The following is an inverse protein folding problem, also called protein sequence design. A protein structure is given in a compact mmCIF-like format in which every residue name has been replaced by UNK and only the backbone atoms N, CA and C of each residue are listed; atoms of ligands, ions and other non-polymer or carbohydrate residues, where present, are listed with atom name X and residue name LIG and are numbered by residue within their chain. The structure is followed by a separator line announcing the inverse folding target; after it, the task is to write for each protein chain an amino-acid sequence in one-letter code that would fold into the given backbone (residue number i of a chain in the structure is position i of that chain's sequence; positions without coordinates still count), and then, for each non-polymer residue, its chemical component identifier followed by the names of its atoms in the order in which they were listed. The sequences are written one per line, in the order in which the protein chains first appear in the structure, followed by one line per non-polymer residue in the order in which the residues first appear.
data_IF_707179398311
#
_entry.id   IF_707179398311
#
_cell.length_a   1.000
_cell.length_b   1.000
_cell.length_c   1.000
_cell.angle_alpha   90.00
_cell.angle_beta   90.00
_cell.angle_gamma   90.00
#
_symmetry.space_group_name_H-M   'P 1'
#
loop_
_entity.id
_entity.type
_entity.pdbx_description
1 polymer ?
#
# COMPACT_ATOMS: atom_id res chain seq x y z
N UNK A 1 -40.80 -40.74 -73.23
CA UNK A 1 -40.12 -39.98 -72.42
C UNK A 1 -40.52 -40.19 -70.89
N UNK A 2 -39.30 -40.32 -70.09
CA UNK A 2 -39.60 -40.91 -68.93
C UNK A 2 -39.45 -39.28 -67.87
N UNK A 3 -40.19 -38.99 -67.27
CA UNK A 3 -40.18 -37.74 -66.32
C UNK A 3 -39.80 -38.39 -65.76
N UNK A 4 -38.27 -38.52 -65.07
CA UNK A 4 -37.66 -38.52 -64.14
C UNK A 4 -37.45 -37.33 -63.52
N UNK A 5 -38.74 -36.56 -62.58
CA UNK A 5 -39.19 -35.51 -61.45
C UNK A 5 -38.49 -36.18 -59.87
N UNK A 6 -37.12 -36.00 -59.90
CA UNK A 6 -36.73 -36.32 -58.84
C UNK A 6 -37.67 -35.76 -57.16
N UNK A 7 -38.53 -34.40 -57.62
CA UNK A 7 -39.04 -34.04 -56.51
C UNK A 7 -40.80 -34.54 -56.05
N UNK A 8 -40.92 -34.93 -57.13
CA UNK A 8 -42.27 -35.15 -56.95
C UNK A 8 -42.58 -36.94 -56.30
N UNK A 9 -41.52 -37.34 -55.75
CA UNK A 9 -41.40 -38.84 -54.90
C UNK A 9 -42.49 -38.55 -53.68
N UNK A 10 -43.54 -39.26 -53.26
CA UNK A 10 -44.33 -38.54 -51.89
C UNK A 10 -43.93 -38.90 -50.85
N UNK A 11 -42.44 -39.48 -50.58
CA UNK A 11 -41.73 -39.59 -49.47
C UNK A 11 -40.74 -38.02 -49.19
N UNK A 12 -40.27 -37.43 -50.39
CA UNK A 12 -39.56 -36.37 -50.27
C UNK A 12 -39.63 -35.15 -49.62
N UNK A 13 -41.30 -34.66 -48.86
CA UNK A 13 -41.56 -33.79 -47.70
C UNK A 13 -41.20 -34.81 -46.40
N UNK A 14 -41.76 -35.88 -46.06
CA UNK A 14 -41.00 -36.66 -45.31
C UNK A 14 -39.34 -36.67 -44.92
N UNK A 15 -39.15 -37.06 -45.40
CA UNK A 15 -37.12 -36.90 -45.99
C UNK A 15 -36.66 -35.60 -45.30
N UNK A 16 -37.38 -34.32 -46.00
CA UNK A 16 -37.16 -32.70 -45.67
C UNK A 16 -37.34 -32.64 -44.12
N UNK A 17 -38.37 -33.19 -43.87
CA UNK A 17 -38.50 -32.94 -42.50
C UNK A 17 -38.00 -33.39 -41.34
N UNK A 18 -37.26 -34.74 -41.75
CA UNK A 18 -36.87 -35.40 -41.16
C UNK A 18 -35.31 -35.22 -41.05
N UNK A 19 -34.06 -34.55 -42.11
CA UNK A 19 -33.42 -33.48 -41.74
C UNK A 19 -33.59 -32.53 -41.35
N UNK A 20 -34.49 -31.45 -41.13
CA UNK A 20 -34.76 -30.44 -40.52
C UNK A 20 -34.65 -30.33 -39.03
N UNK A 21 -35.45 -32.01 -38.79
CA UNK A 21 -35.25 -32.27 -37.07
C UNK A 21 -34.19 -32.71 -36.78
N UNK A 22 -33.54 -33.65 -37.87
CA UNK A 22 -32.21 -34.33 -36.94
C UNK A 22 -31.16 -32.83 -36.95
N UNK A 23 -30.81 -32.31 -38.31
CA UNK A 23 -29.91 -30.96 -37.78
C UNK A 23 -30.39 -29.96 -36.81
N UNK A 24 -31.70 -29.47 -36.86
CA UNK A 24 -31.96 -29.00 -34.93
C UNK A 24 -31.46 -29.54 -34.03
N UNK A 25 -31.55 -31.03 -33.91
CA UNK A 25 -31.27 -31.32 -32.28
C UNK A 25 -29.87 -31.56 -32.86
N UNK A 26 -28.68 -31.41 -33.83
CA UNK A 26 -27.23 -31.87 -33.78
C UNK A 26 -26.82 -30.43 -33.25
N UNK A 27 -27.52 -29.34 -33.51
CA UNK A 27 -27.25 -28.05 -33.19
C UNK A 27 -27.55 -27.69 -31.94
N UNK A 28 -28.44 -27.74 -31.47
CA UNK A 28 -29.15 -27.98 -30.15
C UNK A 28 -28.05 -28.29 -29.06
N UNK A 29 -27.95 -30.12 -29.01
CA UNK A 29 -26.71 -30.78 -29.04
C UNK A 29 -25.29 -29.73 -28.40
N UNK A 30 -24.93 -29.62 -29.74
CA UNK A 30 -23.54 -28.83 -29.82
C UNK A 30 -23.65 -27.63 -29.11
N UNK A 31 -24.17 -26.32 -29.35
CA UNK A 31 -24.62 -25.86 -28.65
C UNK A 31 -24.90 -25.69 -26.94
N UNK A 32 -25.99 -26.71 -26.98
CA UNK A 32 -26.15 -26.67 -24.92
C UNK A 32 -24.38 -27.23 -24.72
N UNK A 33 -23.61 -28.37 -25.17
CA UNK A 33 -22.25 -28.44 -24.91
C UNK A 33 -21.44 -27.59 -24.77
N UNK A 34 -21.24 -26.96 -25.83
CA UNK A 34 -20.61 -25.31 -25.78
C UNK A 34 -20.46 -24.45 -24.60
N UNK A 35 -22.23 -24.41 -24.62
CA UNK A 35 -22.68 -23.00 -23.46
C UNK A 35 -21.79 -23.55 -21.93
N UNK A 36 -22.14 -24.94 -22.03
CA UNK A 36 -22.34 -25.74 -20.47
C UNK A 36 -20.51 -25.61 -20.00
N UNK A 37 -19.91 -25.50 -21.08
CA UNK A 37 -18.11 -25.12 -20.67
C UNK A 37 -17.84 -23.91 -20.41
N UNK A 38 -18.35 -22.90 -21.11
CA UNK A 38 -18.76 -21.64 -20.88
C UNK A 38 -18.64 -21.23 -19.45
N UNK A 39 -19.85 -21.57 -18.91
CA UNK A 39 -20.60 -21.75 -17.56
C UNK A 39 -19.67 -22.24 -16.47
N UNK A 40 -19.10 -23.29 -17.31
CA UNK A 40 -17.90 -23.90 -15.47
C UNK A 40 -17.07 -23.01 -15.65
N UNK A 41 -16.34 -22.74 -16.92
CA UNK A 41 -15.08 -21.52 -16.76
C UNK A 41 -15.33 -20.18 -16.14
N UNK A 42 -16.42 -19.68 -16.60
CA UNK A 42 -16.97 -18.77 -15.51
C UNK A 42 -16.60 -18.71 -14.35
N UNK A 43 -17.46 -20.11 -13.77
CA UNK A 43 -17.88 -20.47 -11.91
C UNK A 43 -16.31 -20.63 -11.36
N UNK A 44 -15.09 -21.57 -12.72
CA UNK A 44 -14.16 -21.59 -11.74
C UNK A 44 -13.40 -20.31 -11.80
N UNK A 45 -13.38 -19.30 -12.90
CA UNK A 45 -12.75 -18.24 -12.70
C UNK A 45 -13.31 -17.02 -11.38
N UNK A 46 -14.20 -16.96 -11.18
CA UNK A 46 -14.95 -16.23 -10.25
C UNK A 46 -14.60 -17.09 -8.75
N UNK A 47 -14.40 -18.09 -8.50
CA UNK A 47 -14.07 -18.75 -7.23
C UNK A 47 -11.77 -18.66 -7.12
N UNK A 48 -11.50 -18.74 -8.08
CA UNK A 48 -10.50 -17.81 -7.69
C UNK A 48 -9.98 -16.77 -7.68
N UNK A 49 -10.82 -15.69 -8.01
CA UNK A 49 -10.71 -14.55 -8.33
C UNK A 49 -11.16 -14.15 -6.40
N UNK A 50 -12.22 -14.81 -6.04
CA UNK A 50 -12.92 -14.52 -4.87
C UNK A 50 -11.65 -14.99 -3.31
N UNK A 51 -11.08 -16.12 -3.85
CA UNK A 51 -10.03 -16.78 -3.19
C UNK A 51 -8.61 -15.95 -3.04
N UNK A 52 -8.61 -15.23 -4.16
CA UNK A 52 -7.20 -14.13 -4.10
C UNK A 52 -7.79 -12.92 -3.55
N UNK A 53 -8.91 -12.62 -3.92
CA UNK A 53 -9.23 -11.37 -3.20
C UNK A 53 -9.32 -11.30 -1.22
N UNK A 54 -9.48 -12.99 -1.02
CA UNK A 54 -9.46 -13.60 0.88
C UNK A 54 -8.22 -13.66 0.96
N UNK A 55 -7.33 -14.12 -0.15
CA UNK A 55 -5.63 -14.03 0.20
C UNK A 55 -4.90 -12.63 0.76
N UNK A 56 -5.59 -11.70 0.08
CA UNK A 56 -4.87 -10.40 0.01
C UNK A 56 -5.11 -9.81 0.92
N UNK A 57 -6.62 -9.91 1.40
CA UNK A 57 -7.50 -9.58 2.83
C UNK A 57 -6.66 -10.25 3.74
N UNK A 58 -6.41 -11.59 3.85
CA UNK A 58 -6.02 -12.17 5.19
C UNK A 58 -4.60 -12.19 5.32
N UNK A 59 -3.71 -11.29 4.27
CA UNK A 59 -2.59 -10.96 4.77
C UNK A 59 -2.39 -9.86 6.06
N UNK A 60 -2.19 -10.46 7.35
CA UNK A 60 -2.13 -9.77 7.92
C UNK A 60 -0.61 -8.86 8.00
N UNK A 61 -0.54 -7.29 7.62
CA UNK A 61 0.20 -6.46 8.10
C UNK A 61 0.99 -6.41 9.57
N UNK A 62 0.84 -7.81 10.20
CA UNK A 62 1.13 -7.95 11.72
C UNK A 62 2.61 -8.81 11.50
N UNK A 63 3.18 -9.19 10.81
CA UNK A 63 4.59 -9.49 10.28
C UNK A 63 5.69 -9.01 10.77
N UNK A 64 5.43 -8.11 10.02
CA UNK A 64 6.81 -6.90 10.40
C UNK A 64 6.31 -5.52 11.70
N UNK A 65 6.79 -5.55 12.80
CA UNK A 65 6.70 -4.97 13.98
C UNK A 65 6.60 -3.76 14.35
N UNK A 66 5.90 -3.28 13.10
CA UNK A 66 5.52 -1.88 12.33
C UNK A 66 4.09 -1.54 13.31
N UNK A 67 4.23 -1.19 14.37
CA UNK A 67 3.07 -0.35 15.37
C UNK A 67 1.89 0.33 14.49
N UNK A 68 0.82 -0.35 14.47
CA UNK A 68 0.27 0.52 13.34
C UNK A 68 0.15 2.00 14.03
N UNK A 69 -0.42 2.12 15.27
CA UNK A 69 -0.23 3.58 15.87
C UNK A 69 1.06 4.79 15.59
N UNK A 70 2.14 3.99 15.36
CA UNK A 70 3.30 4.49 15.44
C UNK A 70 3.62 5.02 13.87
N UNK A 71 2.76 4.14 13.04
CA UNK A 71 2.55 4.92 11.57
C UNK A 71 1.58 5.77 11.55
N UNK A 72 0.55 5.82 12.21
CA UNK A 72 -0.21 6.86 12.52
C UNK A 72 -0.09 8.48 12.99
N UNK A 73 0.87 8.10 13.96
CA UNK A 73 1.31 9.42 14.17
C UNK A 73 2.40 10.19 13.78
N UNK A 74 3.37 9.12 12.77
CA UNK A 74 4.55 9.95 12.10
C UNK A 74 3.92 10.44 10.60
N UNK A 75 2.92 9.66 10.11
CA UNK A 75 1.98 10.58 9.48
C UNK A 75 1.76 11.39 9.60
N UNK A 76 0.81 12.19 10.36
CA UNK A 76 0.72 13.17 10.77
C UNK A 76 1.64 14.12 10.92
N UNK A 77 2.43 13.89 11.37
CA UNK A 77 3.78 15.06 12.04
C UNK A 77 4.32 15.50 10.13
N UNK A 78 5.08 13.77 9.64
CA UNK A 78 5.91 14.39 8.26
C UNK A 78 4.00 15.67 7.38
N UNK A 79 3.04 15.05 7.45
CA UNK A 79 2.34 16.01 6.94
C UNK A 79 2.81 17.55 7.24
N UNK A 80 2.67 17.77 8.63
CA UNK A 80 3.51 19.34 9.23
C UNK A 80 4.76 19.39 9.64
N UNK A 81 5.55 18.45 8.77
CA UNK A 81 6.91 18.75 8.45
C UNK A 81 7.22 20.04 7.88
N UNK A 82 6.49 20.61 6.89
CA UNK A 82 7.28 22.19 6.35
C UNK A 82 7.04 23.11 7.37
N UNK A 83 5.87 23.29 8.23
CA UNK A 83 5.49 24.09 9.21
C UNK A 83 7.34 24.34 10.24
N UNK A 84 8.38 23.55 10.12
CA UNK A 84 9.61 23.97 10.64
C UNK A 84 10.63 24.25 10.06
N UNK A 85 11.30 25.80 10.07
CA UNK A 85 12.48 26.37 9.68
C UNK A 85 13.81 25.62 9.67
N UNK A 86 13.93 24.31 9.00
CA UNK A 86 15.19 24.21 8.95
C UNK A 86 16.47 24.83 8.09
N UNK A 87 16.10 25.72 7.48
CA UNK A 87 16.88 26.87 6.76
C UNK A 87 17.93 27.58 8.19
N UNK A 88 17.39 27.43 9.05
CA UNK A 88 18.09 28.39 10.79
C UNK A 88 18.91 27.26 11.06
N UNK A 89 18.60 25.93 11.50
CA UNK A 89 19.23 24.97 12.04
C UNK A 89 20.37 24.66 11.22
N UNK A 90 20.33 24.61 9.47
CA UNK A 90 20.99 23.64 8.92
C UNK A 90 20.20 22.54 8.62
N UNK A 91 20.29 21.92 6.85
CA UNK A 91 19.92 20.85 6.45
C UNK A 91 20.54 19.62 6.45
N UNK A 92 20.31 18.64 6.49
CA UNK A 92 20.93 17.51 6.76
C UNK A 92 19.84 16.18 6.55
N UNK A 93 19.91 15.24 5.66
CA UNK A 93 19.75 13.54 5.37
C UNK A 93 19.97 13.08 5.84
N UNK A 94 18.91 11.78 5.63
CA UNK A 94 19.05 10.49 6.21
C UNK A 94 20.16 9.98 6.39
N UNK A 95 21.16 9.53 5.17
CA UNK A 95 22.78 9.54 4.81
C UNK A 95 23.99 10.21 5.49
N UNK A 96 23.20 11.54 6.32
CA UNK A 96 24.24 12.34 7.61
C UNK A 96 23.50 11.91 8.63
N UNK A 97 22.69 11.24 9.13
CA UNK A 97 22.20 11.06 10.49
C UNK A 97 22.75 10.46 11.35
N UNK A 98 22.25 11.16 12.77
CA UNK A 98 23.02 11.04 13.57
C UNK A 98 22.63 9.81 14.77
N UNK A 99 22.91 8.92 15.21
CA UNK A 99 22.10 8.73 16.38
C UNK A 99 21.25 9.60 17.07
N UNK A 100 20.37 9.62 17.60
CA UNK A 100 19.96 10.91 18.36
C UNK A 100 19.82 10.32 19.58
N UNK A 101 19.17 8.89 19.86
CA UNK A 101 19.20 8.09 21.14
C UNK A 101 20.00 8.37 22.31
N UNK A 102 21.19 8.78 21.75
CA UNK A 102 22.60 9.50 22.31
C UNK A 102 21.93 10.51 23.57
N UNK A 103 21.34 11.28 22.97
CA UNK A 103 20.47 12.47 24.04
C UNK A 103 19.84 11.87 24.89
N UNK A 104 19.98 12.32 26.32
CA UNK A 104 19.01 11.77 27.43
C UNK A 104 17.62 12.24 27.24
N UNK A 105 16.55 11.36 27.17
CA UNK A 105 15.04 11.75 26.96
C UNK A 105 14.82 11.68 25.21
N UNK A 106 15.86 10.43 24.67
CA UNK A 106 15.57 10.73 23.34
C UNK A 106 15.13 9.12 22.97
N UNK A 107 14.24 8.26 23.15
CA UNK A 107 14.11 6.98 22.61
C UNK A 107 13.70 6.92 21.16
N UNK A 108 13.68 5.47 20.79
CA UNK A 108 13.81 5.26 19.66
C UNK A 108 12.36 5.68 18.75
N UNK A 109 11.45 5.71 19.59
CA UNK A 109 10.13 6.59 18.19
C UNK A 109 10.66 8.17 18.43
N UNK A 110 11.10 8.67 19.22
CA UNK A 110 11.30 10.20 19.52
C UNK A 110 12.16 10.82 18.23
N UNK A 111 13.03 9.77 18.18
CA UNK A 111 14.17 10.06 16.59
C UNK A 111 13.48 9.81 15.88
N UNK A 112 12.33 8.85 15.20
CA UNK A 112 11.99 8.59 14.18
C UNK A 112 10.88 9.59 14.34
N UNK A 113 10.19 11.01 15.50
CA UNK A 113 9.55 11.82 15.14
C UNK A 113 10.49 13.02 14.59
N UNK A 114 11.49 13.30 15.27
CA UNK A 114 12.01 14.24 14.74
C UNK A 114 13.18 14.29 12.80
N UNK A 115 13.14 12.62 12.76
CA UNK A 115 13.29 12.24 11.32
C UNK A 115 12.26 12.91 10.52
N UNK A 116 11.05 12.40 11.05
CA UNK A 116 10.23 12.59 10.13
C UNK A 116 9.64 14.63 9.99
N UNK A 117 10.43 14.95 10.62
CA UNK A 117 10.58 16.83 10.75
C UNK A 117 11.38 17.20 9.72
N UNK A 118 12.73 16.51 9.27
CA UNK A 118 13.80 16.97 9.04
C UNK A 118 15.21 17.37 10.19
N UNK A 119 14.67 16.51 11.10
CA UNK A 119 15.72 16.91 11.88
C UNK A 119 16.86 15.46 12.26
N UNK A 120 17.91 15.60 11.61
CA UNK A 120 18.73 13.89 11.58
C UNK A 120 19.86 14.05 12.41
N UNK A 121 20.62 15.23 12.65
CA UNK A 121 22.08 15.36 13.08
C UNK A 121 22.21 16.40 14.39
N UNK A 122 23.31 15.67 15.55
CA UNK A 122 23.25 16.74 16.72
C UNK A 122 23.50 17.97 16.25
N UNK A 123 24.19 18.28 15.81
CA UNK A 123 24.30 19.82 14.68
C UNK A 123 23.19 20.69 14.88
N UNK A 124 22.14 20.24 14.39
CA UNK A 124 20.75 20.78 14.11
C UNK A 124 20.07 21.08 15.35
N UNK A 125 20.26 19.73 16.31
CA UNK A 125 19.47 19.86 17.89
C UNK A 125 20.34 20.96 18.44
N UNK A 126 21.78 20.85 18.58
CA UNK A 126 22.75 21.94 19.11
C UNK A 126 22.57 23.24 18.77
N UNK A 127 21.80 23.82 17.52
CA UNK A 127 21.42 25.08 16.85
C UNK A 127 19.91 25.58 17.47
N UNK A 128 19.23 24.76 18.34
CA UNK A 128 17.80 25.25 18.77
C UNK A 128 17.85 26.00 19.51
N UNK A 129 16.77 27.59 19.04
CA UNK A 129 16.34 28.36 20.25
C UNK A 129 15.30 28.24 20.98
N UNK A 130 14.70 28.98 21.50
CA UNK A 130 13.60 28.69 22.04
C UNK A 130 12.22 28.31 21.58
N UNK A 131 12.24 29.48 20.68
CA UNK A 131 11.12 29.56 19.22
C UNK A 131 11.20 27.95 19.01
N UNK A 132 12.44 27.22 18.42
CA UNK A 132 12.49 25.96 17.73
C UNK A 132 12.39 24.68 18.65
N UNK A 133 12.68 24.91 20.13
CA UNK A 133 12.35 24.03 21.17
C UNK A 133 10.83 23.77 21.23
N UNK A 134 10.12 25.21 21.12
CA UNK A 134 8.67 25.29 21.23
C UNK A 134 7.71 24.63 20.11
N UNK A 135 8.54 25.27 18.88
CA UNK A 135 8.16 24.85 17.40
C UNK A 135 7.76 22.84 17.49
N UNK A 136 9.14 22.18 17.90
CA UNK A 136 9.30 20.84 17.79
C UNK A 136 9.13 20.33 18.89
N UNK A 137 8.76 20.99 19.60
CA UNK A 137 7.36 20.26 20.53
C UNK A 137 6.44 19.87 20.81
N UNK A 138 5.65 21.04 20.25
CA UNK A 138 4.34 21.15 19.33
C UNK A 138 4.33 19.98 17.88
N UNK A 139 5.45 19.98 17.37
CA UNK A 139 5.14 18.98 16.28
C UNK A 139 5.50 17.86 16.10
N UNK A 140 6.39 17.25 17.34
CA UNK A 140 6.58 16.17 17.80
C UNK A 140 5.50 15.41 18.77
N UNK A 141 4.80 16.24 19.37
CA UNK A 141 3.41 15.95 20.13
C UNK A 141 4.32 15.34 21.09
N UNK A 142 5.37 16.35 21.53
CA UNK A 142 6.01 15.80 22.68
C UNK A 142 5.70 16.87 24.04
N UNK A 143 5.69 16.37 25.35
CA UNK A 143 5.71 17.18 26.78
C UNK A 143 6.41 18.24 26.70
N UNK A 144 5.79 19.57 27.20
CA UNK A 144 6.70 20.82 27.03
C UNK A 144 7.33 20.85 28.23
N UNK A 145 8.49 21.72 27.70
CA UNK A 145 9.52 21.88 28.71
C UNK A 145 10.82 20.51 28.88
N UNK A 146 10.56 19.53 28.40
CA UNK A 146 11.01 17.98 28.33
C UNK A 146 12.38 18.24 27.81
N UNK A 147 12.49 19.24 26.80
CA UNK A 147 13.80 19.26 25.72
C UNK A 147 14.90 20.18 26.45
N UNK A 148 14.01 21.09 27.25
CA UNK A 148 15.02 22.20 28.47
C UNK A 148 15.61 21.56 29.68
N UNK A 149 14.50 20.64 30.38
CA UNK A 149 15.04 19.66 31.25
C UNK A 149 15.97 18.79 31.36
N UNK A 150 15.70 18.36 30.09
CA UNK A 150 16.52 17.46 30.15
C UNK A 150 17.97 17.64 28.71
N UNK A 151 18.13 18.50 28.62
CA UNK A 151 19.36 19.40 28.53
C UNK A 151 19.79 18.91 26.97
N UNK A 152 18.66 19.00 25.55
CA UNK A 152 18.78 18.29 24.31
C UNK A 152 19.78 19.20 23.44
N UNK A 153 19.93 20.70 23.66
CA UNK A 153 20.49 21.49 23.42
C UNK A 153 21.94 21.58 23.35
N UNK A 154 22.55 21.29 25.03
CA UNK A 154 23.58 21.26 25.39
C UNK A 154 24.47 19.91 25.28
N UNK A 155 23.48 18.82 25.33
CA UNK A 155 24.21 17.19 25.08
C UNK A 155 24.42 17.25 23.53
N UNK A 156 23.50 17.80 22.85
CA UNK A 156 24.04 17.95 21.22
C UNK A 156 25.68 18.41 20.83
N UNK A 157 25.02 19.36 21.05
CA UNK A 157 26.43 20.08 21.46
C UNK A 157 27.92 19.32 21.35
N UNK A 158 27.80 18.97 22.99
CA UNK A 158 28.89 17.94 22.82
C UNK A 158 29.01 16.57 21.93
N UNK A 159 27.76 15.83 21.67
CA UNK A 159 28.12 14.88 20.71
C UNK A 159 28.12 15.34 19.86
N UNK A 160 27.91 16.77 18.78
CA UNK A 160 28.24 17.45 17.65
C UNK A 160 30.06 17.87 17.64
N UNK A 161 30.64 17.45 18.77
CA UNK A 161 31.98 18.07 18.88
C UNK A 161 32.82 16.78 18.81
N UNK A 162 32.44 15.85 19.02
CA UNK A 162 32.68 14.11 18.99
C UNK A 162 32.64 13.62 17.99
N UNK A 163 31.75 14.06 16.73
CA UNK A 163 31.69 13.53 15.72
C UNK A 163 32.65 13.96 14.61
N UNK A 164 33.08 15.06 14.77
CA UNK A 164 34.07 15.97 13.94
C UNK A 164 35.70 15.38 14.57
N UNK A 165 35.75 14.88 15.51
CA UNK A 165 37.08 14.14 15.70
C UNK A 165 37.20 12.45 15.09
#
# INVERSE_FOLDING_TARGET
MFDLNPLNLPDAPMQHLIMLGVTGVLGFIIGYISQRSLVRQLEDDLAITERDIEECQRWPISGFGINTDEIIVLNRIRARAGEFDLSRIGRADATEADDLKQIVGVGPFLEKKLHAIGVYTFRQIAHFNQEDIDKVTDLIEYFPGRIQRDNWVGQSAELAKRRVE
#
